data_IF_536492667531
#
_entry.id   IF_536492667531
#
_cell.length_a   1.000
_cell.length_b   1.000
_cell.length_c   1.000
_cell.angle_alpha   90.00
_cell.angle_beta   90.00
_cell.angle_gamma   90.00
#
_symmetry.space_group_name_H-M   'P 1'
#
loop_
_entity.id
_entity.type
_entity.pdbx_description
1 polymer ?
#
# COMPACT_ATOMS: atom_id res chain seq x y z
N UNK A 1 6.38 6.75 -8.50
CA UNK A 1 7.33 6.24 -7.48
C UNK A 1 8.38 6.90 -7.68
N UNK A 2 9.10 7.18 -9.07
CA UNK A 2 9.89 8.25 -9.62
C UNK A 2 10.14 9.63 -9.02
N UNK A 3 8.96 10.32 -8.68
CA UNK A 3 8.17 11.55 -8.52
C UNK A 3 8.65 11.99 -7.23
N UNK A 4 9.06 11.15 -6.20
CA UNK A 4 9.10 11.80 -4.91
C UNK A 4 11.02 11.45 -4.45
N UNK A 5 11.43 11.35 -5.90
CA UNK A 5 13.15 10.74 -5.22
C UNK A 5 13.56 11.85 -6.35
N UNK A 6 13.05 12.22 -7.41
CA UNK A 6 12.86 13.69 -8.01
C UNK A 6 12.97 14.79 -7.40
N UNK A 7 11.86 15.05 -6.38
CA UNK A 7 11.61 16.10 -5.40
C UNK A 7 12.66 15.69 -4.73
N UNK A 8 13.07 14.59 -3.95
CA UNK A 8 14.16 14.49 -2.70
C UNK A 8 15.89 14.88 -3.75
N UNK A 9 15.66 15.21 -5.27
CA UNK A 9 17.07 15.35 -5.60
C UNK A 9 16.99 16.48 -6.29
N UNK A 10 15.89 17.28 -6.28
CA UNK A 10 16.06 18.41 -6.31
C UNK A 10 16.58 19.72 -5.14
N UNK A 11 15.66 19.14 -4.47
CA UNK A 11 15.99 19.51 -3.09
C UNK A 11 17.43 19.52 -2.63
N UNK A 12 18.32 19.63 -3.29
CA UNK A 12 19.89 19.68 -2.86
C UNK A 12 20.18 20.96 -2.19
N UNK A 13 19.46 20.97 -0.55
CA UNK A 13 19.52 22.07 0.45
C UNK A 13 19.63 22.49 1.32
N UNK A 14 18.77 21.87 2.64
CA UNK A 14 18.62 22.30 3.88
C UNK A 14 18.29 20.90 4.25
N UNK A 15 18.20 19.65 3.98
CA UNK A 15 17.74 18.59 5.42
C UNK A 15 18.47 17.37 4.95
N UNK A 16 18.62 16.46 5.84
CA UNK A 16 19.48 15.27 6.22
C UNK A 16 18.45 14.66 5.39
N UNK A 17 19.19 13.86 4.72
CA UNK A 17 18.55 12.50 3.71
C UNK A 17 17.49 11.52 4.22
N UNK A 18 17.87 11.39 5.50
CA UNK A 18 16.82 10.45 6.44
C UNK A 18 15.44 10.68 5.98
N UNK A 19 15.81 12.43 6.73
CA UNK A 19 14.53 13.22 6.83
C UNK A 19 13.47 12.92 5.37
N UNK A 20 14.18 13.24 4.48
CA UNK A 20 13.42 13.46 3.13
C UNK A 20 12.79 11.62 2.71
N UNK A 21 13.78 10.53 3.25
CA UNK A 21 13.05 9.49 3.23
C UNK A 21 11.75 9.21 4.16
N UNK A 22 12.04 9.81 4.95
CA UNK A 22 10.79 9.27 6.13
C UNK A 22 9.32 10.26 5.65
N UNK A 23 9.79 11.26 5.12
CA UNK A 23 8.70 12.46 4.52
C UNK A 23 7.93 11.59 3.15
N UNK A 24 8.93 11.16 2.56
CA UNK A 24 8.37 10.41 1.22
C UNK A 24 8.04 9.00 1.52
N UNK A 25 8.05 7.96 2.24
CA UNK A 25 7.45 6.99 2.82
C UNK A 25 6.24 7.51 3.52
N UNK A 26 5.97 8.37 4.67
CA UNK A 26 4.81 8.47 5.25
C UNK A 26 3.68 8.94 4.23
N UNK A 27 4.01 9.89 3.03
CA UNK A 27 3.30 10.09 1.83
C UNK A 27 2.78 9.18 0.97
N UNK A 28 3.27 7.99 1.37
CA UNK A 28 2.42 6.51 0.51
C UNK A 28 1.90 6.15 1.39
N UNK A 29 2.26 5.83 2.83
CA UNK A 29 1.32 4.94 3.84
C UNK A 29 0.02 5.49 4.04
N UNK A 30 -0.31 6.71 3.40
CA UNK A 30 -1.69 7.27 3.60
C UNK A 30 -2.30 6.69 2.25
N UNK A 31 -1.94 6.61 1.21
CA UNK A 31 -2.59 5.89 0.00
C UNK A 31 -2.76 4.89 -0.32
N UNK A 32 -1.83 4.17 0.44
CA UNK A 32 -1.66 2.24 0.12
C UNK A 32 -2.73 2.31 1.56
N UNK A 33 -2.72 2.89 2.56
CA UNK A 33 -3.51 2.78 3.78
C UNK A 33 -4.88 2.62 3.08
N UNK A 34 -5.04 3.88 2.19
CA UNK A 34 -6.62 4.41 1.92
C UNK A 34 -7.50 3.23 0.97
N UNK A 35 -6.55 2.63 -0.05
CA UNK A 35 -6.97 2.07 -0.97
C UNK A 35 -7.62 0.18 -0.12
N UNK A 36 -6.82 0.02 0.89
CA UNK A 36 -6.82 -1.14 1.58
C UNK A 36 -8.32 -0.79 2.14
N UNK A 37 -8.13 0.07 2.80
CA UNK A 37 -9.14 0.52 3.94
C UNK A 37 -10.82 0.55 2.86
N UNK A 38 -10.22 1.06 1.74
CA UNK A 38 -12.06 1.36 0.93
C UNK A 38 -12.29 0.29 0.30
N UNK A 39 -11.25 -0.85 -0.27
CA UNK A 39 -11.32 -2.51 -0.92
C UNK A 39 -12.33 -2.97 0.92
N UNK A 40 -11.56 -2.96 1.43
CA UNK A 40 -11.84 -3.51 2.83
C UNK A 40 -13.57 -3.51 3.17
N UNK A 41 -13.55 -2.05 3.41
CA UNK A 41 -15.06 -1.56 3.72
C UNK A 41 -16.50 -1.82 2.53
N UNK A 42 -15.89 -2.00 1.01
CA UNK A 42 -16.77 -2.75 -0.17
C UNK A 42 -16.90 -3.65 -0.12
N UNK A 43 -15.96 -4.72 0.55
CA UNK A 43 -15.78 -6.38 0.03
C UNK A 43 -16.78 -6.60 1.91
N UNK A 44 -16.36 -5.75 2.87
CA UNK A 44 -16.89 -6.55 4.04
C UNK A 44 -18.32 -7.10 4.20
N UNK A 45 -19.21 -6.53 3.78
CA UNK A 45 -20.58 -6.48 3.38
C UNK A 45 -20.81 -7.57 2.16
N UNK A 46 -20.25 -7.45 1.46
CA UNK A 46 -20.37 -8.84 0.41
C UNK A 46 -20.41 -10.07 0.78
N UNK A 47 -19.50 -10.47 1.77
CA UNK A 47 -18.94 -11.51 3.00
C UNK A 47 -20.22 -12.43 3.84
N UNK A 48 -20.74 -10.89 4.49
CA UNK A 48 -21.30 -11.17 5.69
C UNK A 48 -23.04 -11.68 4.53
N UNK A 49 -23.43 -10.82 3.42
CA UNK A 49 -24.30 -11.44 2.94
C UNK A 49 -25.04 -13.22 2.75
N UNK A 50 -25.82 -13.08 3.00
CA UNK A 50 -26.28 -14.51 3.16
C UNK A 50 -27.70 -14.56 2.06
N UNK A 51 -27.68 -15.29 1.11
CA UNK A 51 -28.74 -15.24 -0.05
C UNK A 51 -28.49 -15.58 -1.45
N UNK A 52 -29.12 -16.19 -2.13
CA UNK A 52 -29.12 -17.14 -3.57
C UNK A 52 -27.54 -15.85 -4.04
N UNK A 53 -27.22 -16.44 -4.84
CA UNK A 53 -25.90 -15.88 -5.35
C UNK A 53 -24.26 -15.35 -4.45
N UNK A 54 -24.60 -15.36 -3.19
CA UNK A 54 -24.11 -15.35 -2.02
C UNK A 54 -22.58 -16.13 -1.81
N UNK A 55 -22.71 -17.33 -2.46
CA UNK A 55 -21.73 -18.14 -1.94
C UNK A 55 -20.53 -17.87 -3.68
N UNK A 56 -21.05 -17.23 -4.56
CA UNK A 56 -20.60 -17.30 -5.51
C UNK A 56 -19.63 -15.77 -5.21
N UNK A 57 -20.20 -14.54 -4.91
CA UNK A 57 -19.22 -13.11 -4.54
C UNK A 57 -19.03 -13.68 -3.03
N UNK A 58 -18.73 -14.10 -2.28
CA UNK A 58 -17.81 -14.36 -1.10
C UNK A 58 -17.09 -15.36 -1.60
N UNK A 59 -16.72 -16.21 -2.49
CA UNK A 59 -15.58 -17.32 -3.29
C UNK A 59 -14.70 -16.01 -3.91
N UNK A 60 -15.15 -15.21 -4.19
CA UNK A 60 -14.42 -13.77 -5.39
C UNK A 60 -13.90 -13.01 -4.07
N UNK A 61 -14.69 -12.22 -3.42
CA UNK A 61 -13.89 -11.69 -2.28
C UNK A 61 -13.29 -11.82 -1.22
N UNK A 62 -13.27 -13.56 -0.82
CA UNK A 62 -12.51 -13.45 0.32
C UNK A 62 -10.86 -13.85 -0.64
N UNK A 63 -10.46 -14.10 -1.72
CA UNK A 63 -9.41 -14.43 -2.26
C UNK A 63 -8.68 -12.69 -2.77
N UNK A 64 -10.04 -11.98 -2.76
CA UNK A 64 -9.41 -10.57 -3.46
C UNK A 64 -8.56 -9.96 -2.26
N UNK A 65 -9.31 -10.06 -1.13
CA UNK A 65 -9.07 -9.25 0.18
C UNK A 65 -8.03 -10.05 0.70
N UNK A 66 -7.68 -11.54 0.63
CA UNK A 66 -6.38 -11.52 1.20
C UNK A 66 -4.74 -10.99 0.45
N UNK A 67 -5.32 -11.05 -1.17
CA UNK A 67 -4.56 -10.30 -2.23
C UNK A 67 -4.08 -9.12 -2.03
N UNK A 68 -5.25 -8.15 -1.77
CA UNK A 68 -4.74 -6.76 -0.75
C UNK A 68 -4.27 -6.78 0.10
N UNK A 69 -4.39 -7.37 1.07
CA UNK A 69 -3.49 -7.22 2.31
C UNK A 69 -2.07 -7.71 2.06
N UNK A 70 -1.92 -9.25 1.08
CA UNK A 70 -0.64 -9.22 0.77
C UNK A 70 0.03 -8.76 -0.08
N UNK A 71 -0.09 -7.55 -1.05
CA UNK A 71 0.49 -6.72 -1.73
C UNK A 71 0.56 -5.40 -1.09
N UNK A 72 -0.37 -5.39 0.04
CA UNK A 72 0.16 -4.09 1.01
C UNK A 72 1.46 -4.36 1.82
N UNK A 73 1.28 -5.62 1.99
CA UNK A 73 2.25 -5.80 3.56
C UNK A 73 3.69 -5.99 2.14
N UNK A 74 3.61 -7.05 1.33
CA UNK A 74 4.42 -7.02 0.40
C UNK A 74 5.21 -5.21 -0.07
N UNK A 75 4.54 -4.66 -0.37
CA UNK A 75 4.55 -3.13 -0.85
C UNK A 75 5.27 -2.03 0.48
N UNK A 76 4.89 -2.40 1.69
CA UNK A 76 5.57 -1.67 2.69
C UNK A 76 6.75 -2.44 3.11
N UNK A 77 6.87 -3.57 2.97
CA UNK A 77 8.27 -4.23 3.52
C UNK A 77 9.03 -4.62 2.23
N UNK A 78 8.96 -5.28 1.35
CA UNK A 78 9.80 -5.31 0.29
C UNK A 78 10.14 -3.94 -0.50
N UNK A 79 9.49 -2.56 -0.57
CA UNK A 79 9.79 -1.67 -0.88
C UNK A 79 11.22 -0.86 -0.08
N UNK A 80 11.06 -0.79 0.85
CA UNK A 80 11.81 0.09 1.56
C UNK A 80 13.10 -1.56 2.17
N UNK A 81 12.93 -2.13 1.87
CA UNK A 81 14.10 -3.75 1.76
C UNK A 81 14.73 -3.84 0.78
N UNK A 82 14.37 -3.46 -0.93
CA UNK A 82 14.85 -3.37 -1.83
C UNK A 82 15.73 -1.82 -1.98
N UNK A 83 15.26 -0.96 -1.21
CA UNK A 83 15.81 0.41 -1.50
C UNK A 83 17.15 0.67 -0.71
N UNK A 84 16.83 0.14 0.75
CA UNK A 84 18.37 -0.31 1.51
C UNK A 84 19.05 -1.41 1.13
N UNK A 85 18.56 -1.96 0.38
CA UNK A 85 20.01 -3.40 -0.13
C UNK A 85 20.20 -2.14 -1.62
N UNK A 86 19.93 -2.08 -2.46
CA UNK A 86 20.81 -0.93 -3.19
C UNK A 86 21.00 0.02 -2.87
N UNK A 87 21.44 0.37 -1.26
CA UNK A 87 22.18 1.59 -0.88
C UNK A 87 23.32 1.03 -0.47
N UNK A 88 23.63 -0.47 -0.58
CA UNK A 88 24.82 -1.20 -0.40
C UNK A 88 25.87 -0.73 -1.40
#
# INVERSE_FOLDING_TARGET
MVVYIMKALETKGEKPFQYAIYEGAVKRVRPKAMTMLAITAGLLPAIYLKGVGAKVISRIAMPMLGGVVSSFLTALFVVPALYSLRRR
#
